data_IF_548784640716
#
_entry.id   IF_548784640716
#
_cell.length_a   1.000
_cell.length_b   1.000
_cell.length_c   1.000
_cell.angle_alpha   90.00
_cell.angle_beta   90.00
_cell.angle_gamma   90.00
#
_symmetry.space_group_name_H-M   'P 1'
#
loop_
_entity.id
_entity.type
_entity.pdbx_description
1 polymer ?
#
# COMPACT_ATOMS: atom_id res chain seq x y z
N UNK A 1 32.61 -5.14 8.14
CA UNK A 1 32.63 -4.43 9.14
C UNK A 1 33.36 -3.16 8.79
N UNK A 2 31.99 -2.49 8.56
CA UNK A 2 33.36 -0.85 7.87
C UNK A 2 32.46 0.31 8.24
N UNK A 3 32.58 0.99 8.94
CA UNK A 3 32.08 2.00 9.73
C UNK A 3 31.40 2.93 8.70
N UNK A 4 30.37 3.29 7.86
CA UNK A 4 30.49 4.50 7.25
C UNK A 4 30.32 5.45 8.51
N UNK A 5 31.52 6.79 7.84
CA UNK A 5 31.20 8.04 8.24
C UNK A 5 30.27 8.72 7.67
N UNK A 6 29.48 9.71 8.57
CA UNK A 6 28.61 11.14 7.74
C UNK A 6 29.44 11.58 6.14
N UNK A 7 30.82 11.81 6.01
CA UNK A 7 31.19 12.19 5.10
C UNK A 7 31.26 11.92 4.18
N UNK A 8 30.78 10.73 3.99
CA UNK A 8 30.93 9.31 2.65
C UNK A 8 28.72 9.48 2.24
N UNK A 9 28.10 10.38 2.82
CA UNK A 9 26.36 10.38 2.68
C UNK A 9 26.10 11.70 1.90
N UNK A 10 26.38 12.14 0.58
CA UNK A 10 25.65 12.82 -0.17
C UNK A 10 24.15 12.56 -1.10
N UNK A 11 23.23 13.01 -0.84
CA UNK A 11 22.43 12.93 -2.03
C UNK A 11 22.95 13.74 -2.92
N UNK A 12 22.87 13.31 -3.91
CA UNK A 12 23.03 12.83 -5.24
C UNK A 12 22.06 13.16 -6.70
N UNK A 13 21.61 14.88 -6.74
CA UNK A 13 20.61 15.16 -7.65
C UNK A 13 21.33 15.08 -8.82
N UNK A 14 20.79 14.33 -9.64
CA UNK A 14 21.77 14.66 -11.69
C UNK A 14 20.64 15.01 -12.08
N UNK A 15 21.15 16.02 -13.10
CA UNK A 15 20.41 15.97 -14.04
C UNK A 15 21.16 16.05 -15.47
N UNK A 16 20.73 15.09 -16.87
CA UNK A 16 21.53 15.44 -17.77
C UNK A 16 22.06 16.40 -18.51
N UNK A 17 21.13 17.86 -18.19
CA UNK A 17 21.57 18.98 -19.19
C UNK A 17 21.92 19.92 -18.15
N UNK A 18 23.35 20.11 -17.81
CA UNK A 18 24.45 21.29 -17.57
C UNK A 18 25.70 21.30 -17.97
N UNK A 19 25.70 22.09 -19.32
CA UNK A 19 27.13 21.99 -19.26
C UNK A 19 27.86 22.73 -18.41
N UNK A 20 28.91 21.75 -18.90
CA UNK A 20 30.23 22.69 -17.86
C UNK A 20 30.74 23.68 -17.06
N UNK A 21 31.05 24.40 -16.37
CA UNK A 21 31.46 25.48 -15.95
C UNK A 21 31.85 25.40 -14.51
N UNK A 22 33.30 24.81 -14.82
CA UNK A 22 34.54 25.67 -13.87
C UNK A 22 34.68 25.27 -12.67
N UNK A 23 36.23 25.43 -11.71
CA UNK A 23 35.95 25.07 -10.93
C UNK A 23 36.09 25.99 -9.55
N UNK A 24 35.96 25.67 -8.53
CA UNK A 24 36.74 26.06 -7.40
C UNK A 24 36.81 27.99 -6.92
N UNK A 25 36.24 27.90 -5.43
CA UNK A 25 36.40 28.93 -4.72
C UNK A 25 36.40 28.20 -3.10
N UNK A 26 37.21 28.46 -2.23
CA UNK A 26 37.67 27.62 -1.16
C UNK A 26 36.49 28.42 -0.13
N UNK A 27 35.64 28.10 0.46
CA UNK A 27 34.24 28.57 1.47
C UNK A 27 34.72 27.81 2.82
N UNK A 28 36.07 28.16 3.77
CA UNK A 28 36.08 27.31 5.36
C UNK A 28 34.35 26.56 5.45
N UNK A 29 34.93 25.17 5.99
CA UNK A 29 34.35 24.22 6.71
C UNK A 29 33.33 24.79 7.64
N UNK A 30 31.97 24.47 7.53
CA UNK A 30 31.46 24.32 9.17
C UNK A 30 31.95 23.32 10.28
N UNK A 31 31.91 23.65 10.80
CA UNK A 31 32.52 22.40 11.94
C UNK A 31 31.60 21.29 11.94
N UNK A 32 32.14 20.26 11.96
CA UNK A 32 31.55 18.93 11.90
C UNK A 32 30.46 19.00 13.36
N UNK A 33 29.59 19.17 13.47
CA UNK A 33 28.29 19.04 13.93
C UNK A 33 28.49 17.50 14.15
N UNK A 34 28.58 17.03 16.39
CA UNK A 34 28.29 15.57 15.81
C UNK A 34 27.07 15.24 14.93
N UNK A 35 26.72 13.72 14.78
CA UNK A 35 25.22 13.40 14.39
C UNK A 35 24.05 13.51 15.97
N UNK A 36 23.05 14.37 15.09
CA UNK A 36 22.13 14.30 16.86
C UNK A 36 21.42 12.79 16.66
N UNK A 37 21.92 12.59 17.72
CA UNK A 37 21.98 11.00 18.17
C UNK A 37 20.43 10.47 17.81
N UNK A 38 19.77 10.83 17.50
CA UNK A 38 18.44 10.95 16.87
C UNK A 38 18.64 9.86 15.37
N UNK A 39 19.03 10.56 14.48
CA UNK A 39 19.94 10.23 12.98
C UNK A 39 20.20 8.85 13.54
N UNK A 40 22.02 8.99 13.84
CA UNK A 40 22.68 7.52 13.83
C UNK A 40 21.56 6.34 14.67
N UNK A 41 20.32 6.91 15.76
CA UNK A 41 19.81 5.66 15.87
C UNK A 41 18.79 5.67 14.98
N UNK A 42 18.49 6.48 14.18
CA UNK A 42 16.97 5.57 12.94
C UNK A 42 17.59 5.36 12.27
N UNK A 43 18.85 5.53 11.64
CA UNK A 43 19.43 4.27 10.89
C UNK A 43 20.61 3.36 11.48
N UNK A 44 20.46 2.79 12.65
CA UNK A 44 20.61 1.89 13.63
C UNK A 44 19.43 1.00 13.54
N UNK A 45 18.36 1.51 12.80
CA UNK A 45 17.24 0.72 13.22
C UNK A 45 16.77 0.79 15.16
N UNK A 46 17.23 1.89 15.95
CA UNK A 46 17.15 2.03 16.82
C UNK A 46 16.57 3.36 17.51
N UNK A 47 16.30 4.10 16.34
CA UNK A 47 16.12 5.84 16.95
C UNK A 47 14.43 5.76 16.98
N UNK A 48 13.76 6.82 17.61
CA UNK A 48 12.29 7.06 17.89
C UNK A 48 11.53 6.85 16.25
N UNK A 49 10.96 6.17 16.31
CA UNK A 49 9.87 5.65 15.43
C UNK A 49 9.19 6.87 14.87
N UNK A 50 8.65 6.43 13.73
CA UNK A 50 7.81 7.76 12.96
C UNK A 50 7.00 8.11 14.20
N UNK A 51 6.55 9.48 14.14
CA UNK A 51 5.31 9.82 15.20
C UNK A 51 4.28 9.71 14.48
N UNK A 52 3.32 9.02 15.03
CA UNK A 52 1.86 8.80 14.45
C UNK A 52 0.97 9.59 15.62
N UNK A 53 0.31 10.89 15.40
CA UNK A 53 -0.28 10.68 16.31
C UNK A 53 -0.66 12.46 15.91
N UNK A 54 -1.97 12.73 17.10
CA UNK A 54 -1.88 14.43 17.07
C UNK A 54 -0.63 15.18 17.86
N UNK A 55 -0.64 16.15 18.01
CA UNK A 55 0.39 17.35 18.67
C UNK A 55 -0.10 16.97 20.12
N UNK A 56 -0.60 16.40 20.70
CA UNK A 56 -1.35 16.68 21.73
C UNK A 56 -0.71 14.83 22.26
N UNK A 57 -1.01 14.28 21.86
CA UNK A 57 -0.89 12.29 22.29
C UNK A 57 0.29 11.92 22.31
N UNK A 58 1.17 12.95 20.98
CA UNK A 58 2.69 11.94 21.40
C UNK A 58 2.93 10.44 20.99
N UNK A 59 1.83 9.59 20.35
CA UNK A 59 2.33 8.28 20.15
C UNK A 59 2.70 8.08 19.25
N UNK A 60 4.34 7.76 19.76
CA UNK A 60 5.16 7.12 18.84
C UNK A 60 5.13 6.00 18.48
N UNK A 61 4.94 5.60 17.14
CA UNK A 61 4.90 4.30 16.27
C UNK A 61 5.64 4.00 15.42
N UNK A 62 6.80 3.04 15.50
CA UNK A 62 7.25 2.49 14.70
C UNK A 62 6.75 2.28 13.50
N UNK A 63 7.40 2.72 12.21
CA UNK A 63 6.58 2.91 10.94
C UNK A 63 6.60 1.01 10.18
N UNK A 64 7.33 0.30 10.67
CA UNK A 64 7.29 -1.03 10.36
C UNK A 64 6.31 -1.57 11.04
N UNK A 65 5.47 -1.57 12.54
CA UNK A 65 4.38 -2.01 13.28
C UNK A 65 3.28 -1.58 12.79
N UNK A 66 3.75 0.05 12.03
CA UNK A 66 2.10 0.89 11.15
C UNK A 66 2.03 -0.07 10.25
N UNK A 67 3.00 -0.21 9.68
CA UNK A 67 2.57 -1.54 8.56
C UNK A 67 2.39 -2.91 8.61
N UNK A 68 2.59 -3.07 9.73
CA UNK A 68 2.07 -4.79 9.88
C UNK A 68 0.71 -4.58 10.07
N UNK A 69 0.24 -3.28 11.25
CA UNK A 69 -1.28 -3.34 11.34
C UNK A 69 -1.94 -2.64 10.23
N UNK A 70 -1.47 -1.86 9.40
CA UNK A 70 -2.33 -1.45 8.34
C UNK A 70 -2.72 -2.47 7.01
N UNK A 71 -1.64 -2.83 6.87
CA UNK A 71 -1.28 -3.64 5.65
C UNK A 71 -1.28 -5.29 5.37
N UNK A 72 -2.83 -5.29 6.00
CA UNK A 72 -3.22 -6.92 6.69
C UNK A 72 -3.64 -7.93 5.50
N UNK A 73 -4.09 -7.02 4.60
CA UNK A 73 -5.03 -7.81 3.40
C UNK A 73 -4.19 -7.03 2.11
N UNK A 74 -4.09 -7.98 0.84
CA UNK A 74 -3.95 -7.94 -0.56
C UNK A 74 -4.78 -6.84 -0.68
N UNK A 75 -6.42 -6.61 -0.50
CA UNK A 75 -6.83 -5.79 -1.11
C UNK A 75 -8.07 -4.88 0.37
N UNK A 76 -8.11 -4.04 1.06
CA UNK A 76 -8.60 -3.32 2.01
C UNK A 76 -9.68 -2.56 1.50
N UNK A 77 -10.89 -2.08 1.40
CA UNK A 77 -11.73 -1.37 0.87
C UNK A 77 -12.75 -0.52 1.92
N UNK A 78 -12.67 0.76 2.20
CA UNK A 78 -13.51 1.42 3.14
C UNK A 78 -15.08 1.31 2.73
N UNK A 79 -15.27 1.06 1.58
CA UNK A 79 -16.80 1.57 0.61
C UNK A 79 -16.88 0.18 0.14
N UNK A 80 -17.76 -0.03 -0.53
CA UNK A 80 -18.27 -1.35 -1.78
C UNK A 80 -16.93 -1.49 -2.58
N UNK A 81 -17.20 -2.51 -2.92
CA UNK A 81 -15.98 -2.95 -4.11
C UNK A 81 -17.12 -3.08 -5.41
N UNK A 82 -16.76 -2.67 -6.25
CA UNK A 82 -17.37 -2.64 -7.56
C UNK A 82 -15.97 -3.00 -8.92
N UNK A 83 -16.52 -4.38 -9.51
CA UNK A 83 -15.52 -5.18 -10.30
C UNK A 83 -16.35 -5.01 -11.38
N UNK A 84 -16.16 -4.29 -12.86
CA UNK A 84 -16.36 -5.07 -13.97
C UNK A 84 -15.75 -6.10 -14.87
N UNK A 85 -14.71 -6.08 -14.47
CA UNK A 85 -13.97 -7.25 -14.82
C UNK A 85 -12.98 -8.08 -13.63
N UNK A 86 -12.37 -8.99 -13.95
CA UNK A 86 -12.01 -9.92 -13.01
C UNK A 86 -11.17 -9.42 -12.09
N UNK A 87 -11.41 -9.92 -10.69
CA UNK A 87 -10.21 -9.73 -9.52
C UNK A 87 -9.53 -11.31 -9.05
N UNK A 88 -8.18 -11.22 -9.24
CA UNK A 88 -7.42 -12.20 -8.85
C UNK A 88 -6.44 -12.09 -7.43
N UNK A 89 -6.70 -12.52 -6.21
CA UNK A 89 -5.37 -12.40 -5.32
C UNK A 89 -4.72 -13.42 -4.55
N UNK A 90 -3.48 -13.40 -4.62
CA UNK A 90 -2.69 -14.69 -4.20
C UNK A 90 -1.47 -14.34 -3.11
N UNK A 91 -0.94 -14.45 -2.54
CA UNK A 91 0.04 -14.26 -1.82
C UNK A 91 1.71 -14.81 -1.67
N UNK A 92 2.53 -14.43 -1.93
CA UNK A 92 4.47 -15.15 -1.71
C UNK A 92 4.76 -14.20 -0.44
N UNK A 93 6.14 -15.14 -0.55
CA UNK A 93 6.72 -14.87 0.55
C UNK A 93 8.24 -13.72 -0.10
N UNK A 94 8.34 -13.09 -0.52
CA UNK A 94 9.78 -11.98 -1.21
C UNK A 94 10.86 -12.13 -0.44
N UNK A 95 11.23 -12.58 0.48
CA UNK A 95 12.43 -12.79 1.23
C UNK A 95 12.93 -14.16 0.44
N UNK A 96 11.76 -15.50 0.83
CA UNK A 96 11.78 -16.51 1.24
C UNK A 96 12.21 -17.09 -0.67
N UNK A 97 11.24 -16.62 -1.59
CA UNK A 97 11.21 -17.43 -3.25
C UNK A 97 10.82 -15.85 -3.76
N UNK A 98 11.27 -16.23 -5.20
CA UNK A 98 10.54 -15.71 -6.10
C UNK A 98 9.17 -15.42 -6.14
N UNK A 99 8.47 -14.91 -6.63
CA UNK A 99 6.47 -14.99 -6.72
C UNK A 99 6.46 -16.41 -7.96
N UNK A 100 5.63 -17.04 -7.65
CA UNK A 100 4.83 -18.02 -7.89
C UNK A 100 3.35 -17.91 -8.13
N UNK A 101 2.73 -17.75 -9.15
CA UNK A 101 1.55 -17.78 -9.36
C UNK A 101 0.60 -18.44 -8.36
N UNK A 102 -0.33 -18.01 -7.96
CA UNK A 102 -1.56 -18.85 -7.26
C UNK A 102 -1.18 -19.48 -5.57
N UNK A 103 0.09 -19.08 -4.84
CA UNK A 103 0.38 -19.33 -3.73
C UNK A 103 -1.46 -18.67 -2.61
N UNK A 104 -1.11 -19.26 -1.87
CA UNK A 104 -2.58 -19.17 -0.57
C UNK A 104 -2.00 -17.94 0.21
N UNK A 105 -3.16 -17.63 0.32
CA UNK A 105 -3.40 -15.83 1.25
C UNK A 105 -3.53 -15.28 0.13
N UNK A 106 -3.59 -13.43 0.48
CA UNK A 106 -4.07 -12.37 -0.50
C UNK A 106 -5.38 -12.24 0.48
N UNK A 107 -5.79 -12.11 1.47
CA UNK A 107 -6.96 -11.94 1.99
C UNK A 107 -7.12 -10.56 1.35
N UNK A 108 -8.71 -10.54 1.51
CA UNK A 108 -9.25 -9.26 1.04
C UNK A 108 -10.66 -8.54 1.90
N UNK A 109 -10.64 -7.52 2.19
CA UNK A 109 -11.57 -7.23 3.54
C UNK A 109 -12.13 -5.46 2.39
N UNK A 110 -13.22 -5.95 2.62
CA UNK A 110 -14.66 -5.11 1.88
C UNK A 110 -15.74 -4.45 3.02
N UNK A 111 -15.23 -2.90 3.64
CA UNK A 111 -16.25 -2.95 4.65
C UNK A 111 -18.06 -2.42 3.64
N UNK A 112 -18.00 -2.50 2.67
CA UNK A 112 -19.21 -1.75 1.76
C UNK A 112 -19.43 -3.76 1.22
N UNK A 113 -20.51 -3.19 0.27
CA UNK A 113 -20.94 -4.61 -0.37
C UNK A 113 -20.05 -4.84 -1.71
N UNK A 114 -20.08 -6.18 -2.47
CA UNK A 114 -19.51 -6.54 -3.49
C UNK A 114 -20.37 -6.93 -4.50
N UNK A 115 -19.81 -6.19 -5.54
CA UNK A 115 -20.72 -6.28 -7.17
C UNK A 115 -19.64 -6.67 -7.92
N UNK A 116 -19.75 -7.78 -8.45
CA UNK A 116 -18.92 -8.19 -9.41
C UNK A 116 -19.46 -8.50 -10.79
N UNK A 117 -19.47 -8.72 -11.82
CA UNK A 117 -19.97 -8.83 -12.91
C UNK A 117 -19.03 -9.84 -13.93
N UNK A 118 -17.60 -9.84 -13.49
CA UNK A 118 -16.98 -11.05 -14.12
C UNK A 118 -16.34 -11.77 -12.80
N UNK A 119 -15.36 -12.82 -12.90
CA UNK A 119 -14.86 -14.26 -12.17
C UNK A 119 -13.91 -13.20 -10.76
N UNK A 120 -14.16 -13.95 -9.70
CA UNK A 120 -13.30 -13.08 -8.35
C UNK A 120 -12.94 -14.79 -7.75
N UNK A 121 -11.94 -14.59 -8.00
CA UNK A 121 -10.75 -15.43 -7.05
C UNK A 121 -9.77 -14.78 -6.21
N UNK A 122 -9.98 -15.11 -4.59
CA UNK A 122 -9.67 -14.63 -3.80
C UNK A 122 -8.36 -15.90 -2.62
N UNK A 123 -7.63 -16.19 -3.10
CA UNK A 123 -6.70 -17.15 -2.80
C UNK A 123 -6.67 -17.16 -1.41
N UNK A 124 -6.76 -16.40 -0.45
CA UNK A 124 -7.02 -15.76 1.28
C UNK A 124 -8.23 -16.01 1.49
N UNK A 125 -8.89 -15.19 2.89
CA UNK A 125 -10.00 -15.38 3.23
C UNK A 125 -10.85 -14.02 2.99
N UNK A 126 -12.13 -13.63 2.43
CA UNK A 126 -12.64 -12.71 2.00
C UNK A 126 -13.52 -12.54 2.85
N UNK A 127 -13.75 -10.88 3.18
CA UNK A 127 -14.54 -10.58 4.26
C UNK A 127 -15.26 -9.22 4.07
N UNK A 128 -16.72 -9.13 3.44
CA UNK A 128 -18.00 -8.51 3.03
C UNK A 128 -18.59 -7.79 4.35
N UNK A 129 -18.23 -7.03 4.59
CA UNK A 129 -19.23 -5.88 6.02
C UNK A 129 -20.42 -5.12 5.36
N UNK A 130 -20.59 -5.15 4.21
CA UNK A 130 -22.13 -4.33 3.79
C UNK A 130 -23.09 -5.23 4.14
N UNK A 131 -24.21 -4.47 4.48
CA UNK A 131 -25.55 -5.13 4.45
C UNK A 131 -26.07 -5.47 3.17
N UNK A 132 -25.71 -4.81 2.10
CA UNK A 132 -26.16 -5.46 0.87
C UNK A 132 -24.95 -6.83 0.41
N UNK A 133 -24.07 -7.08 1.21
CA UNK A 133 -23.63 -8.86 0.89
C UNK A 133 -22.99 -8.45 -0.77
N UNK A 134 -23.16 -9.98 -0.64
CA UNK A 134 -22.19 -10.10 -2.50
C UNK A 134 -23.29 -10.43 -3.60
N UNK A 135 -23.14 -9.70 -5.22
CA UNK A 135 -23.54 -9.56 -6.21
C UNK A 135 -22.50 -9.99 -7.41
N UNK A 136 -22.39 -11.07 -7.87
CA UNK A 136 -21.79 -12.19 -8.36
C UNK A 136 -22.16 -12.49 -9.51
N UNK A 137 -21.87 -12.35 -11.03
CA UNK A 137 -21.77 -12.56 -12.48
C UNK A 137 -21.13 -13.46 -12.74
N UNK A 138 -20.22 -13.89 -12.52
CA UNK A 138 -19.54 -15.20 -13.16
C UNK A 138 -19.14 -16.23 -11.65
N UNK A 139 -17.96 -16.93 -12.04
CA UNK A 139 -17.53 -17.98 -10.86
C UNK A 139 -16.73 -16.95 -9.66
N UNK A 140 -17.06 -17.48 -8.67
CA UNK A 140 -16.77 -16.61 -7.29
C UNK A 140 -15.75 -18.20 -6.71
N UNK A 141 -14.67 -17.72 -6.52
CA UNK A 141 -13.37 -18.59 -5.24
C UNK A 141 -13.13 -17.30 -4.55
N UNK A 142 -12.90 -18.56 -3.15
CA UNK A 142 -12.67 -18.53 -1.77
C UNK A 142 -11.72 -19.72 -1.30
N UNK A 143 -10.37 -19.10 -1.22
CA UNK A 143 -9.01 -19.79 -1.19
C UNK A 143 -9.36 -20.61 0.85
N UNK A 144 -9.63 -19.60 1.38
CA UNK A 144 -9.91 -20.01 2.58
C UNK A 144 -11.31 -19.69 3.41
N UNK A 145 -11.64 -18.81 4.22
CA UNK A 145 -12.55 -18.61 4.94
C UNK A 145 -13.56 -17.18 4.22
N UNK A 146 -14.66 -17.79 3.99
CA UNK A 146 -15.87 -16.20 3.36
C UNK A 146 -17.21 -15.62 4.78
N UNK A 147 -16.53 -14.48 4.80
CA UNK A 147 -17.70 -13.93 5.50
C UNK A 147 -18.67 -12.60 4.85
N UNK A 148 -19.86 -12.76 5.07
CA UNK A 148 -20.46 -12.19 3.93
C UNK A 148 -21.53 -11.31 4.84
N UNK A 149 -21.97 -10.26 5.03
CA UNK A 149 -22.47 -9.62 6.04
C UNK A 149 -23.49 -9.21 5.96
N UNK A 150 -24.12 -9.71 4.54
CA UNK A 150 -25.75 -9.56 4.06
C UNK A 150 -25.56 -10.85 2.86
N UNK A 151 -26.78 -10.78 2.17
CA UNK A 151 -26.89 -11.84 1.34
C UNK A 151 -25.96 -11.88 0.04
N UNK A 152 -25.59 -13.52 -0.42
CA UNK A 152 -24.72 -14.33 -0.97
C UNK A 152 -26.14 -14.28 -2.89
N UNK A 153 -25.77 -13.56 -3.88
CA UNK A 153 -26.84 -13.80 -4.90
C UNK A 153 -25.81 -13.84 -6.03
N UNK A 154 -26.63 -14.20 -7.40
CA UNK A 154 -25.59 -14.37 -8.66
C UNK A 154 -26.80 -15.56 -9.15
N UNK A 155 -26.90 -15.12 -11.10
CA UNK A 155 -27.41 -16.50 -11.49
C UNK A 155 -26.62 -15.91 -12.97
N UNK A 156 -26.51 -17.02 -13.81
CA UNK A 156 -26.00 -18.10 -13.44
C UNK A 156 -24.85 -18.99 -12.57
N UNK A 157 -24.62 -18.70 -11.76
CA UNK A 157 -23.11 -18.47 -11.08
C UNK A 157 -22.53 -19.67 -9.64
N UNK A 158 -21.55 -20.45 -10.39
CA UNK A 158 -21.09 -21.40 -9.39
C UNK A 158 -20.49 -20.35 -8.29
N UNK A 159 -20.34 -21.06 -6.85
CA UNK A 159 -20.13 -20.52 -6.00
C UNK A 159 -19.01 -21.22 -5.28
N UNK A 160 -17.39 -21.38 -4.85
CA UNK A 160 -17.03 -22.41 -4.05
C UNK A 160 -16.09 -21.56 -3.12
N UNK A 161 -16.16 -21.79 -1.95
CA UNK A 161 -15.74 -21.77 -0.24
C UNK A 161 -14.77 -22.68 -0.19
N UNK A 162 -13.53 -22.97 0.29
CA UNK A 162 -12.73 -24.25 0.37
C UNK A 162 -12.84 -24.22 1.99
N UNK A 163 -12.55 -23.43 2.56
CA UNK A 163 -12.87 -23.29 4.01
C UNK A 163 -14.04 -22.92 4.74
N UNK A 164 -14.73 -22.35 5.55
CA UNK A 164 -15.65 -22.11 6.37
C UNK A 164 -15.96 -20.84 5.54
N UNK A 165 -17.87 -21.06 5.47
CA UNK A 165 -18.68 -19.57 5.19
C UNK A 165 -19.36 -19.36 6.21
N UNK A 166 -19.75 -18.00 6.60
CA UNK A 166 -20.24 -17.33 7.23
C UNK A 166 -21.49 -16.13 6.35
N UNK A 167 -22.54 -16.67 6.16
CA UNK A 167 -23.50 -15.71 5.49
C UNK A 167 -24.37 -15.09 6.41
N UNK A 168 -24.84 -13.66 6.57
CA UNK A 168 -25.93 -13.16 7.22
C UNK A 168 -27.01 -12.87 6.12
N UNK A 169 -27.45 -13.54 5.18
CA UNK A 169 -28.40 -12.82 4.59
C UNK A 169 -28.92 -14.68 3.29
N UNK A 170 -29.76 -14.06 2.51
CA UNK A 170 -30.25 -15.16 1.68
C UNK A 170 -29.02 -15.66 1.05
N UNK A 171 -28.75 -16.58 0.52
CA UNK A 171 -28.02 -17.63 -0.19
C UNK A 171 -29.03 -17.80 -1.61
N UNK A 172 -28.91 -17.09 -2.57
CA UNK A 172 -29.41 -17.26 -4.20
C UNK A 172 -28.70 -17.52 -5.45
N UNK A 173 -28.16 -18.46 -4.76
CA UNK A 173 -27.32 -19.15 -6.12
C UNK A 173 -27.66 -20.43 -6.54
N UNK A 174 -27.23 -20.80 -8.21
CA UNK A 174 -27.80 -21.82 -8.05
C UNK A 174 -26.98 -23.20 -7.63
N UNK A 175 -25.51 -22.79 -7.65
CA UNK A 175 -24.61 -23.54 -6.76
C UNK A 175 -23.96 -22.75 -5.90
N UNK A 176 -23.67 -23.47 -4.71
CA UNK A 176 -22.93 -23.19 -3.58
C UNK A 176 -21.70 -24.42 -3.02
N UNK A 177 -20.56 -24.57 -3.15
CA UNK A 177 -20.11 -25.49 -2.57
C UNK A 177 -19.09 -25.31 -1.37
N UNK A 178 -19.26 -25.51 -0.25
CA UNK A 178 -18.61 -25.27 0.97
C UNK A 178 -17.37 -26.09 1.80
N UNK A 179 -16.13 -25.92 2.10
CA UNK A 179 -15.31 -27.03 2.53
C UNK A 179 -15.47 -27.53 3.62
N UNK A 180 -15.82 -26.12 4.84
CA UNK A 180 -16.32 -26.49 5.96
C UNK A 180 -18.03 -26.24 6.19
N UNK A 181 -18.15 -25.86 7.50
CA UNK A 181 -19.09 -25.48 7.96
C UNK A 181 -19.43 -24.04 7.41
N UNK A 182 -21.16 -24.21 7.20
CA UNK A 182 -21.74 -23.09 6.52
C UNK A 182 -22.92 -22.22 7.33
N UNK A 183 -22.48 -21.51 7.78
CA UNK A 183 -23.96 -20.74 9.00
C UNK A 183 -24.23 -19.63 8.32
N UNK A 184 -25.67 -20.21 8.35
CA UNK A 184 -26.36 -18.83 7.69
C UNK A 184 -28.14 -18.76 9.00
N UNK A 185 -27.93 -17.21 9.19
CA UNK A 185 -29.13 -17.15 9.93
C UNK A 185 -30.84 -18.05 10.30
N UNK A 186 -31.05 -18.46 11.15
CA UNK A 186 -32.56 -18.92 10.49
C UNK A 186 -33.63 -18.26 10.01
N UNK A 187 -34.43 -18.60 9.32
CA UNK A 187 -35.52 -17.83 8.47
C UNK A 187 -34.85 -17.27 6.65
N UNK A 188 -33.49 -17.29 6.54
CA UNK A 188 -32.89 -17.14 5.30
C UNK A 188 -33.35 -18.19 4.24
N UNK A 189 -33.01 -17.76 3.15
CA UNK A 189 -33.23 -18.68 2.12
C UNK A 189 -32.06 -19.22 1.97
N UNK A 190 -32.39 -20.42 1.41
CA UNK A 190 -31.08 -20.84 0.80
C UNK A 190 -31.21 -21.83 -0.18
N UNK A 191 -30.13 -21.80 -1.18
CA UNK A 191 -30.25 -22.44 -2.48
C UNK A 191 -29.39 -23.78 -2.37
N UNK A 192 -29.44 -24.24 -3.58
CA UNK A 192 -28.64 -25.55 -3.76
C UNK A 192 -27.06 -24.99 -3.10
N UNK A 193 -27.01 -25.81 -1.68
CA UNK A 193 -25.83 -25.77 -1.27
C UNK A 193 -25.15 -27.22 -1.41
N UNK A 194 -23.93 -27.45 -1.29
CA UNK A 194 -23.05 -28.63 -0.85
C UNK A 194 -22.11 -27.81 0.58
N UNK A 195 -22.39 -28.56 1.49
CA UNK A 195 -21.28 -28.44 2.57
C UNK A 195 -21.11 -29.34 3.44
N UNK A 196 -20.03 -29.77 4.16
CA UNK A 196 -19.80 -30.28 4.80
C UNK A 196 -20.75 -30.27 6.50
N UNK A 197 -21.39 -29.56 6.82
CA UNK A 197 -22.28 -28.98 7.88
C UNK A 197 -22.93 -27.33 7.49
N UNK A 198 -23.95 -27.41 7.42
CA UNK A 198 -24.69 -26.31 7.61
C UNK A 198 -25.63 -25.94 9.04
N UNK A 199 -25.07 -24.80 9.22
CA UNK A 199 -25.47 -24.57 10.63
C UNK A 199 -26.71 -23.35 10.52
N UNK A 200 -27.74 -23.04 11.05
CA UNK A 200 -28.78 -22.29 11.19
C UNK A 200 -28.33 -21.39 12.42
N UNK A 201 -27.66 -20.91 12.17
CA UNK A 201 -27.47 -19.89 13.80
C UNK A 201 -27.07 -18.39 13.33
N UNK A 202 -27.22 -17.12 14.09
CA UNK A 202 -26.69 -15.86 13.91
C UNK A 202 -25.51 -15.96 13.23
N UNK A 203 -25.18 -14.89 12.84
CA UNK A 203 -23.99 -14.39 12.02
C UNK A 203 -23.56 -13.01 12.69
N UNK A 204 -21.93 -12.68 13.43
CA UNK A 204 -21.76 -11.51 13.73
C UNK A 204 -21.43 -10.74 12.21
N UNK A 205 -21.82 -9.19 12.55
CA UNK A 205 -21.21 -8.26 11.70
C UNK A 205 -19.90 -7.78 11.35
N UNK A 206 -19.30 -8.03 10.88
CA UNK A 206 -17.63 -8.16 10.42
C UNK A 206 -17.58 -6.24 9.81
N UNK A 207 -16.02 -5.80 10.34
CA UNK A 207 -15.65 -4.82 9.86
C UNK A 207 -13.97 -5.16 9.64
N UNK A 208 -13.96 -5.28 8.16
CA UNK A 208 -12.85 -6.06 7.80
C UNK A 208 -11.72 -4.60 8.02
N UNK A 209 -11.92 -3.63 7.51
CA UNK A 209 -11.28 -2.63 7.11
C UNK A 209 -11.19 -1.44 8.09
N UNK A 210 -10.34 -0.99 9.33
CA UNK A 210 -10.19 -0.17 9.83
C UNK A 210 -9.83 1.71 9.41
N UNK A 211 -11.33 2.02 9.00
CA UNK A 211 -11.22 2.92 8.27
C UNK A 211 -12.34 4.10 8.98
N UNK A 212 -12.42 3.88 10.13
CA UNK A 212 -13.01 4.85 10.95
C UNK A 212 -11.87 5.98 11.42
N UNK A 213 -12.31 7.04 11.35
CA UNK A 213 -11.26 7.86 11.73
C UNK A 213 -10.42 7.99 13.13
N UNK A 214 -10.76 7.67 13.91
CA UNK A 214 -9.76 6.85 14.99
C UNK A 214 -8.58 6.12 14.93
N UNK A 215 -9.39 5.28 13.76
CA UNK A 215 -7.75 3.87 13.31
C UNK A 215 -7.23 4.23 12.50
N UNK A 216 -7.67 5.54 11.78
CA UNK A 216 -6.65 6.07 10.57
C UNK A 216 -5.21 6.53 10.70
N UNK A 217 -4.39 6.13 9.90
CA UNK A 217 -3.15 7.31 10.14
C UNK A 217 -3.22 8.34 9.65
N UNK A 218 -2.55 9.70 10.48
CA UNK A 218 -2.54 10.82 10.41
C UNK A 218 -1.84 11.36 9.31
N UNK A 219 -1.42 10.85 8.17
CA UNK A 219 -0.61 11.11 7.16
C UNK A 219 -0.23 12.80 7.33
N UNK A 220 -1.29 13.22 6.94
CA UNK A 220 -1.20 15.49 7.48
C UNK A 220 -0.02 15.51 8.21
N UNK A 221 -0.59 15.46 9.48
CA UNK A 221 0.36 15.94 10.51
C UNK A 221 1.45 15.00 10.52
N UNK A 222 1.65 14.11 10.07
CA UNK A 222 2.98 13.21 9.61
C UNK A 222 3.61 13.73 8.62
N UNK A 223 3.32 14.63 8.34
CA UNK A 223 3.92 15.34 6.78
C UNK A 223 4.39 17.03 7.48
N UNK A 224 3.44 17.33 8.17
CA UNK A 224 3.41 18.94 8.64
C UNK A 224 4.22 18.22 9.96
N UNK A 225 4.52 17.60 10.47
CA UNK A 225 5.56 17.38 11.50
C UNK A 225 6.92 18.14 10.72
N UNK A 226 6.92 16.82 10.05
CA UNK A 226 8.37 16.86 9.25
C UNK A 226 8.89 17.46 7.96
N UNK A 227 8.05 18.38 8.06
CA UNK A 227 8.55 19.97 7.40
C UNK A 227 9.27 20.62 8.39
N UNK A 228 8.96 20.16 9.24
CA UNK A 228 9.85 21.15 10.61
C UNK A 228 11.17 20.62 11.34
N UNK A 229 11.13 19.04 11.32
CA UNK A 229 11.87 18.06 11.41
C UNK A 229 12.31 17.07 10.79
N UNK A 230 13.13 17.33 9.84
CA UNK A 230 13.43 16.30 9.09
C UNK A 230 15.07 16.47 8.99
N UNK A 231 15.99 15.97 8.33
CA UNK A 231 17.64 15.52 8.29
C UNK A 231 18.20 16.32 6.79
N UNK A 232 17.38 16.87 5.85
CA UNK A 232 17.54 17.53 4.94
C UNK A 232 18.65 18.08 5.03
N UNK A 233 19.03 19.30 5.84
CA UNK A 233 19.67 20.01 6.07
C UNK A 233 21.03 18.87 6.70
N UNK A 234 21.08 17.36 6.72
CA UNK A 234 22.56 17.11 7.48
C UNK A 234 22.77 16.68 6.08
N UNK A 235 22.42 16.84 4.64
CA UNK A 235 23.01 15.98 3.18
C UNK A 235 22.65 17.41 2.29
N UNK A 236 22.51 18.36 2.78
CA UNK A 236 22.39 19.68 1.58
C UNK A 236 21.53 19.42 0.93
N UNK A 237 19.85 18.44 1.02
CA UNK A 237 19.47 18.59 0.18
C UNK A 237 18.12 19.59 0.54
N UNK A 238 18.30 20.97 -1.04
CA UNK A 238 17.39 21.88 -0.97
C UNK A 238 15.45 21.14 -1.38
N UNK A 239 14.89 21.34 -0.31
CA UNK A 239 13.30 20.82 -0.21
C UNK A 239 12.43 20.81 -1.60
N UNK A 240 13.06 22.24 -2.39
CA UNK A 240 12.97 22.26 -3.82
C UNK A 240 13.45 21.35 -4.96
N UNK A 241 14.05 20.75 -4.65
CA UNK A 241 15.35 19.93 -5.19
C UNK A 241 14.50 19.28 -6.93
N UNK A 242 13.09 18.86 -6.43
CA UNK A 242 12.43 18.26 -6.99
C UNK A 242 11.28 18.77 -7.81
N UNK A 243 11.35 20.18 -8.07
CA UNK A 243 10.35 21.14 -8.51
C UNK A 243 11.00 20.92 -10.11
N UNK A 244 9.86 21.60 -10.86
CA UNK A 244 10.33 22.19 -12.08
C UNK A 244 11.42 21.21 -13.18
N UNK A 245 10.90 19.73 -13.51
CA UNK A 245 11.91 18.72 -13.43
C UNK A 245 11.19 18.92 -15.14
N UNK A 246 12.58 19.38 -16.04
CA UNK A 246 13.06 19.32 -17.19
C UNK A 246 13.83 18.21 -17.78
N UNK A 247 13.32 17.52 -18.74
CA UNK A 247 14.11 16.44 -18.75
C UNK A 247 14.08 14.85 -17.74
N UNK A 248 15.21 14.79 -17.68
CA UNK A 248 15.58 13.98 -16.48
C UNK A 248 16.19 14.15 -15.22
N UNK A 249 15.57 14.11 -14.14
CA UNK A 249 16.14 14.53 -12.74
C UNK A 249 16.04 12.91 -11.67
N UNK A 250 17.44 12.55 -11.13
CA UNK A 250 17.55 11.88 -10.28
C UNK A 250 18.13 11.98 -9.04
N UNK A 251 17.34 11.78 -8.20
CA UNK A 251 17.58 11.96 -6.47
C UNK A 251 17.97 10.39 -6.19
N UNK A 252 19.33 10.19 -5.44
CA UNK A 252 19.40 9.44 -4.39
C UNK A 252 19.57 9.82 -2.82
N UNK A 253 18.93 8.53 -2.28
CA UNK A 253 18.34 9.12 -0.56
C UNK A 253 19.30 8.25 -0.04
N UNK A 254 19.82 8.71 1.10
CA UNK A 254 20.93 7.67 2.20
C UNK A 254 19.94 7.33 3.13
N UNK A 255 20.67 6.65 3.86
CA UNK A 255 19.10 6.78 5.12
C UNK A 255 18.56 8.18 6.10
N UNK A 256 17.96 8.20 6.10
CA UNK A 256 17.49 9.72 6.88
C UNK A 256 15.53 9.77 6.72
N UNK A 257 15.33 10.88 7.33
CA UNK A 257 13.71 11.24 7.15
C UNK A 257 14.18 12.66 6.42
N UNK A 258 13.17 12.51 5.35
CA UNK A 258 14.13 13.86 4.35
C UNK A 258 11.96 14.01 3.56
N UNK A 259 12.18 15.48 3.32
CA UNK A 259 11.25 16.77 3.17
C UNK A 259 11.48 17.34 1.70
N UNK A 260 10.32 17.28 0.82
CA UNK A 260 10.17 18.04 -0.46
C UNK A 260 9.09 18.10 -0.26
N UNK A 261 8.64 19.80 -0.91
CA UNK A 261 7.87 20.31 -0.89
C UNK A 261 6.93 19.38 -2.32
N UNK A 262 7.31 19.27 -3.45
CA UNK A 262 6.49 18.89 -4.09
C UNK A 262 7.24 18.27 -5.21
N UNK A 263 6.84 17.65 -6.13
CA UNK A 263 7.61 16.79 -7.16
C UNK A 263 6.92 17.13 -8.08
N UNK A 264 7.20 17.85 -9.16
CA UNK A 264 6.94 18.57 -10.50
C UNK A 264 7.75 19.12 -11.57
N UNK A 265 7.09 18.26 -12.76
CA UNK A 265 7.74 18.87 -13.94
C UNK A 265 7.20 18.77 -15.23
N UNK A 266 7.15 18.56 -16.23
CA UNK A 266 7.24 18.15 -17.58
C UNK A 266 8.14 16.81 -17.89
N UNK A 267 9.32 16.86 -17.35
CA UNK A 267 9.91 15.75 -17.18
C UNK A 267 9.74 14.27 -16.42
N UNK A 268 11.16 13.75 -16.26
CA UNK A 268 10.81 12.33 -15.60
C UNK A 268 11.68 12.67 -14.20
N UNK A 269 11.24 11.71 -12.85
CA UNK A 269 11.77 11.96 -11.71
C UNK A 269 12.19 10.56 -11.57
N UNK A 270 13.54 10.43 -11.28
CA UNK A 270 13.73 8.86 -10.80
C UNK A 270 14.22 8.95 -9.19
N UNK A 271 13.77 8.34 -8.11
CA UNK A 271 14.57 8.12 -6.59
C UNK A 271 14.91 6.87 -6.35
N UNK A 272 16.02 6.91 -5.59
CA UNK A 272 17.24 5.51 -5.54
C UNK A 272 17.23 5.53 -4.33
N UNK A 273 16.89 4.14 -3.84
CA UNK A 273 16.71 4.29 -2.19
C UNK A 273 17.86 3.22 -1.61
N UNK A 274 19.06 3.51 -0.61
CA UNK A 274 19.63 2.08 -1.06
C UNK A 274 19.70 2.07 0.69
N UNK A 275 18.86 2.56 1.77
CA UNK A 275 18.78 2.64 2.94
C UNK A 275 17.73 2.68 3.26
N UNK A 276 17.26 2.51 4.71
CA UNK A 276 16.09 3.05 5.49
C UNK A 276 15.80 4.62 5.50
N UNK A 277 14.45 4.93 4.63
CA UNK A 277 14.17 6.05 4.23
C UNK A 277 12.81 6.13 4.15
N UNK A 278 12.38 7.54 5.22
CA UNK A 278 11.05 8.25 4.74
C UNK A 278 11.57 9.28 3.97
N UNK A 279 10.50 9.82 3.30
CA UNK A 279 10.20 10.68 2.31
C UNK A 279 8.98 11.34 2.33
N UNK A 280 8.65 12.81 2.72
CA UNK A 280 7.96 13.00 2.76
C UNK A 280 7.48 14.49 2.23
N UNK A 281 6.52 14.17 1.36
CA UNK A 281 5.87 15.02 0.12
C UNK A 281 5.15 15.69 0.53
N UNK A 282 4.90 17.17 1.07
CA UNK A 282 3.61 18.11 1.03
C UNK A 282 2.91 18.42 0.58
N UNK A 283 2.93 18.43 -0.57
CA UNK A 283 1.39 19.04 -1.37
C UNK A 283 1.88 18.13 -2.60
N UNK A 284 1.80 18.52 -3.91
CA UNK A 284 1.55 17.39 -5.09
C UNK A 284 2.81 16.73 -5.63
N UNK A 285 2.40 15.37 -6.32
CA UNK A 285 3.54 14.92 -7.26
C UNK A 285 2.56 15.01 -8.60
N UNK A 286 2.99 15.74 -9.49
CA UNK A 286 2.81 16.22 -10.64
C UNK A 286 3.85 16.07 -11.66
N UNK A 287 4.00 14.70 -12.39
CA UNK A 287 4.61 14.67 -13.59
C UNK A 287 4.46 13.92 -15.18
N UNK A 288 5.18 15.01 -16.25
CA UNK A 288 4.62 14.25 -17.59
C UNK A 288 5.16 13.02 -17.91
N UNK A 289 6.82 12.83 -17.75
CA UNK A 289 7.23 11.93 -18.42
C UNK A 289 6.95 10.46 -17.95
N UNK A 290 7.09 10.72 -16.26
CA UNK A 290 7.10 9.35 -15.30
C UNK A 290 7.57 9.13 -14.14
N UNK A 291 7.64 8.47 -13.32
CA UNK A 291 8.43 8.04 -12.02
C UNK A 291 9.03 6.95 -11.89
N UNK A 292 10.20 7.02 -10.82
CA UNK A 292 10.82 5.53 -10.95
C UNK A 292 10.91 5.83 -10.00
N UNK A 293 10.62 4.98 -8.79
CA UNK A 293 11.34 4.81 -7.79
C UNK A 293 12.26 3.51 -7.24
N UNK A 294 13.40 3.40 -7.05
CA UNK A 294 14.43 2.06 -7.44
C UNK A 294 14.38 2.32 -5.69
N UNK A 295 14.23 0.88 -4.66
CA UNK A 295 14.11 0.74 -3.49
C UNK A 295 15.60 -0.72 -3.69
N UNK A 296 17.15 -0.40 -3.13
CA UNK A 296 17.68 -1.38 -4.09
C UNK A 296 17.94 -2.23 -1.94
N UNK A 297 18.03 -3.42 -2.16
CA UNK A 297 18.46 -4.11 -0.60
C UNK A 297 19.97 -3.99 -0.15
N UNK A 298 19.79 -3.32 1.23
CA UNK A 298 18.86 -2.91 2.27
C UNK A 298 17.79 -2.37 2.57
N UNK A 299 18.00 -1.22 1.30
CA UNK A 299 16.83 -0.16 1.06
C UNK A 299 15.63 -0.47 1.58
N UNK A 300 14.47 0.33 2.32
CA UNK A 300 13.26 0.38 2.30
C UNK A 300 12.82 1.57 2.75
N UNK A 301 11.65 2.23 1.50
CA UNK A 301 10.65 3.23 1.76
C UNK A 301 10.02 3.31 2.58
N UNK A 302 9.28 4.51 3.28
CA UNK A 302 8.16 5.23 3.88
C UNK A 302 8.23 6.51 3.12
N UNK A 303 7.00 6.36 2.41
CA UNK A 303 6.61 7.58 1.71
C UNK A 303 5.18 7.55 1.83
N UNK A 304 5.71 9.31 2.26
CA UNK A 304 4.04 10.15 2.69
C UNK A 304 3.65 11.31 1.42
N UNK A 305 2.96 11.26 0.90
CA UNK A 305 2.56 12.20 0.00
C UNK A 305 0.92 13.10 0.53
N UNK A 306 1.11 14.22 0.18
CA UNK A 306 0.16 15.44 1.23
C UNK A 306 -0.76 15.40 0.29
N UNK A 307 -0.98 15.58 -1.23
CA UNK A 307 -1.76 15.92 -2.18
C UNK A 307 -1.96 14.87 -3.18
N UNK A 308 -2.79 15.30 -4.41
CA UNK A 308 -2.93 14.68 -5.31
C UNK A 308 -1.53 13.55 -5.97
N UNK A 309 -1.54 12.49 -6.88
CA UNK A 309 -0.49 11.64 -7.65
C UNK A 309 -1.13 11.91 -8.90
N UNK A 310 -0.26 12.87 -9.78
CA UNK A 310 -0.64 12.66 -11.39
C UNK A 310 0.74 12.40 -12.01
N UNK A 311 0.66 11.58 -12.90
CA UNK A 311 1.97 10.66 -13.59
C UNK A 311 1.43 10.35 -15.15
N UNK A 312 1.48 11.30 -15.94
CA UNK A 312 0.76 11.36 -17.18
C UNK A 312 1.75 10.04 -17.88
N UNK A 313 2.65 9.75 -17.73
CA UNK A 313 4.32 8.41 -18.30
C UNK A 313 3.67 7.54 -17.19
N UNK A 314 4.86 6.03 -17.41
CA UNK A 314 4.58 5.03 -16.25
C UNK A 314 5.13 5.77 -14.93
N UNK A 315 4.51 4.76 -13.75
CA UNK A 315 4.58 5.20 -12.67
C UNK A 315 5.48 3.71 -12.28
N UNK A 316 6.56 3.33 -11.94
CA UNK A 316 7.23 2.20 -11.74
C UNK A 316 7.34 2.48 -9.80
N UNK A 317 7.02 1.80 -8.81
CA UNK A 317 7.16 1.60 -7.67
C UNK A 317 7.64 0.23 -7.18
N UNK A 318 9.11 0.39 -6.94
CA UNK A 318 9.57 -0.49 -6.27
C UNK A 318 10.52 -1.89 -6.88
N UNK A 319 10.13 -2.80 -6.32
CA UNK A 319 10.61 -4.23 -7.12
C UNK A 319 9.62 -5.12 -7.08
N UNK A 320 9.18 -6.07 -7.58
CA UNK A 320 8.29 -7.06 -7.65
C UNK A 320 8.83 -8.07 -6.56
N UNK A 321 10.35 -8.39 -6.46
CA UNK A 321 10.74 -9.18 -5.64
C UNK A 321 10.67 -9.22 -4.17
N UNK A 322 10.89 -7.82 -3.94
CA UNK A 322 10.44 -7.14 -2.55
C UNK A 322 9.98 -6.37 -2.25
N UNK A 323 8.41 -5.90 -2.70
CA UNK A 323 7.69 -4.92 -2.75
C UNK A 323 7.78 -4.67 -0.71
N UNK A 324 7.57 -5.37 -0.28
CA UNK A 324 7.44 -5.43 1.35
C UNK A 324 8.46 -3.92 1.60
N UNK A 325 9.34 -3.85 1.18
CA UNK A 325 9.83 -2.59 1.65
C UNK A 325 9.66 -1.35 0.91
N UNK A 326 8.24 -1.56 0.56
CA UNK A 326 8.36 0.11 0.12
C UNK A 326 6.57 0.38 0.20
N UNK A 327 6.22 0.95 1.38
CA UNK A 327 5.05 1.67 1.61
C UNK A 327 5.02 2.71 1.37
N UNK A 328 3.56 3.17 0.97
CA UNK A 328 3.08 4.85 0.36
C UNK A 328 2.05 4.91 0.97
N UNK A 329 2.25 5.98 1.88
CA UNK A 329 0.50 6.29 2.19
C UNK A 329 0.10 8.01 1.93
N UNK A 330 -1.14 8.16 1.42
CA UNK A 330 -1.72 9.04 0.75
C UNK A 330 -2.88 9.70 1.80
N UNK A 331 -2.20 11.31 1.82
CA UNK A 331 -3.82 12.20 2.39
C UNK A 331 -4.76 12.09 1.79
N UNK A 332 -3.94 12.07 0.53
CA UNK A 332 -5.26 12.80 -0.13
C UNK A 332 -6.24 12.32 -0.41
N UNK A 333 -7.73 12.65 -1.24
CA UNK A 333 -8.97 12.39 -1.03
C UNK A 333 -8.71 11.44 -3.09
N UNK A 334 -7.98 12.67 -4.03
CA UNK A 334 -7.90 12.24 -5.54
C UNK A 334 -7.56 10.87 -6.07
N UNK A 335 -8.52 10.71 -7.15
CA UNK A 335 -8.49 9.51 -7.92
C UNK A 335 -6.65 8.66 -8.18
N UNK A 336 -6.62 8.30 -7.52
CA UNK A 336 -5.66 7.26 -8.35
C UNK A 336 -5.87 6.83 -9.41
N UNK A 337 -5.02 7.41 -10.65
CA UNK A 337 -5.07 6.39 -11.93
C UNK A 337 -3.94 5.75 -12.23
N UNK A 338 -3.90 4.91 -12.41
CA UNK A 338 -2.66 4.28 -13.02
C UNK A 338 -2.84 4.05 -14.77
N UNK A 339 -1.98 4.28 -15.30
CA UNK A 339 -1.89 4.21 -16.79
C UNK A 339 -0.99 2.40 -17.19
N UNK A 340 -1.58 2.47 -18.52
CA UNK A 340 -1.16 1.13 -18.71
C UNK A 340 0.32 0.98 -18.67
N UNK A 341 0.71 -0.41 -18.27
CA UNK A 341 2.41 -0.65 -18.20
C UNK A 341 3.50 -0.23 -16.95
N UNK A 342 2.39 0.71 -15.72
CA UNK A 342 2.83 0.93 -14.70
C UNK A 342 3.23 0.04 -13.74
N UNK A 343 3.90 -0.06 -13.16
CA UNK A 343 4.14 -1.35 -11.88
C UNK A 343 4.11 -0.77 -10.89
N UNK A 344 3.32 -1.38 -9.90
CA UNK A 344 2.71 -0.86 -8.66
C UNK A 344 3.62 -2.02 -7.47
N UNK A 345 4.98 -2.17 -7.34
CA UNK A 345 5.46 -3.14 -6.57
C UNK A 345 5.65 -2.36 -4.61
N UNK A 346 4.41 -2.77 -3.86
CA UNK A 346 4.67 -1.86 -2.82
C UNK A 346 3.00 -1.98 -2.03
N UNK A 347 3.09 -1.26 -0.91
CA UNK A 347 2.15 -1.04 -0.08
C UNK A 347 1.49 0.17 0.18
N UNK A 348 -0.23 0.36 -0.50
CA UNK A 348 -0.37 1.65 -0.33
C UNK A 348 -1.61 1.75 0.08
N UNK A 349 -1.34 2.81 0.90
CA UNK A 349 -2.65 3.32 1.77
C UNK A 349 -2.90 4.92 1.61
N UNK A 350 -4.17 4.86 1.35
CA UNK A 350 -4.90 5.65 0.95
C UNK A 350 -6.62 5.90 1.35
N UNK A 351 -6.76 5.85 2.40
CA UNK A 351 -8.15 5.17 2.86
C UNK A 351 -9.41 6.15 2.65
N UNK A 352 -8.76 7.61 1.74
CA UNK A 352 -9.83 8.62 1.29
C UNK A 352 -9.89 8.60 -0.42
N UNK A 353 -8.76 7.84 -0.73
CA UNK A 353 -8.74 7.79 -2.16
C UNK A 353 -9.83 6.75 -2.98
N UNK A 354 -9.73 7.02 -4.18
CA UNK A 354 -10.57 6.10 -5.13
C UNK A 354 -9.58 5.37 -6.10
N UNK A 355 -9.15 4.48 -6.26
CA UNK A 355 -8.09 3.89 -7.12
C UNK A 355 -9.20 3.35 -8.32
N UNK A 356 -8.83 4.20 -9.85
CA UNK A 356 -9.66 4.14 -10.89
C UNK A 356 -8.40 3.27 -11.68
N UNK A 357 -8.96 2.14 -12.22
CA UNK A 357 -8.29 0.99 -13.18
C UNK A 357 -8.87 1.04 -14.68
N UNK A 358 -8.82 1.85 -15.51
CA UNK A 358 -8.96 1.99 -16.84
C UNK A 358 -8.93 0.59 -17.86
N UNK A 359 -7.58 0.29 -17.55
CA UNK A 359 -6.86 -1.15 -17.63
C UNK A 359 -6.81 -2.00 -17.06
N UNK A 360 -6.26 -3.35 -17.37
CA UNK A 360 -5.37 -4.22 -16.28
C UNK A 360 -4.66 -3.84 -15.69
N UNK A 361 -4.55 -4.32 -14.28
CA UNK A 361 -3.30 -4.00 -13.22
C UNK A 361 -3.17 -5.27 -12.67
N UNK A 362 -0.97 -5.39 -12.01
CA UNK A 362 -1.11 -6.21 -11.55
C UNK A 362 -0.25 -5.38 -10.22
N UNK A 363 -0.66 -6.04 -9.28
CA UNK A 363 -0.08 -5.07 -8.12
C UNK A 363 0.93 -6.28 -7.20
N UNK A 364 2.00 -6.14 -6.66
CA UNK A 364 3.03 -7.24 -6.09
C UNK A 364 2.95 -6.12 -4.59
N UNK A 365 2.30 -6.62 -3.67
CA UNK A 365 2.15 -5.95 -2.16
C UNK A 365 0.72 -5.86 -1.75
N UNK A 366 -0.02 -4.87 -1.19
CA UNK A 366 -1.04 -4.20 -0.73
C UNK A 366 -1.88 -3.23 -1.06
N UNK A 367 -2.93 -2.98 -1.02
CA UNK A 367 -3.88 -1.63 -1.31
C UNK A 367 -5.37 -1.67 -0.41
N UNK A 368 -4.75 -0.32 0.22
CA UNK A 368 -6.25 0.27 0.77
C UNK A 368 -6.75 0.95 0.86
N UNK A 369 -7.62 1.08 -0.04
CA UNK A 369 -8.30 2.51 -0.26
C UNK A 369 -9.51 2.69 -0.02
N UNK A 370 -10.30 4.17 0.15
CA UNK A 370 -11.81 4.58 0.00
C UNK A 370 -12.85 3.57 -0.85
N UNK A 371 -12.07 3.10 -2.14
CA UNK A 371 -13.03 2.30 -3.41
C UNK A 371 -12.32 1.76 -4.12
N UNK A 372 -12.50 0.53 -5.06
CA UNK A 372 -11.53 0.72 -6.20
C UNK A 372 -12.39 0.48 -6.96
N UNK A 373 -12.51 0.72 -8.45
CA UNK A 373 -13.48 0.90 -9.44
C UNK A 373 -12.12 0.49 -10.53
N UNK A 374 -12.61 -0.63 -10.88
CA UNK A 374 -11.91 -1.63 -11.93
C UNK A 374 -12.43 -2.06 -13.09
N UNK A 375 -12.43 -1.27 -14.33
CA UNK A 375 -12.83 -1.77 -15.62
C UNK A 375 -12.24 -2.85 -16.18
N UNK A 376 -10.71 -2.96 -15.95
CA UNK A 376 -9.93 -3.91 -16.45
C UNK A 376 -9.64 -4.94 -15.60
N UNK A 377 -8.93 -6.57 -15.56
CA UNK A 377 -8.23 -7.05 -14.36
C UNK A 377 -7.73 -6.75 -13.33
N UNK A 378 -7.88 -7.13 -12.39
CA UNK A 378 -7.17 -6.45 -11.33
C UNK A 378 -6.74 -7.89 -10.53
N UNK A 379 -5.07 -7.99 -10.76
CA UNK A 379 -4.45 -9.01 -10.23
C UNK A 379 -3.42 -8.49 -8.81
N UNK A 380 -3.49 -8.68 -7.78
CA UNK A 380 -2.59 -8.51 -6.73
C UNK A 380 -2.12 -9.90 -5.96
N UNK A 381 -1.05 -9.82 -5.83
CA UNK A 381 0.08 -10.73 -5.31
C UNK A 381 0.24 -10.29 -3.96
N UNK A 382 0.05 -10.61 -3.11
CA UNK A 382 0.33 -9.98 -1.83
C UNK A 382 1.50 -10.45 -0.81
N UNK A 383 2.64 -9.72 -0.62
CA UNK A 383 3.61 -10.51 0.09
C UNK A 383 3.82 -9.89 1.04
N UNK A 384 3.61 -11.41 2.29
CA UNK A 384 3.34 -11.50 3.49
C UNK A 384 4.50 -10.93 4.32
N UNK A 385 5.39 -10.73 3.40
CA UNK A 385 6.81 -10.23 4.82
C UNK A 385 6.47 -8.86 4.92
N UNK A 386 5.26 -8.22 4.56
CA UNK A 386 5.00 -6.82 5.07
C UNK A 386 4.43 -7.33 6.71
N UNK A 387 4.10 -8.66 7.42
CA UNK A 387 3.47 -8.78 8.74
C UNK A 387 4.75 -8.76 9.79
N UNK A 388 5.89 -8.43 9.49
CA UNK A 388 7.19 -8.96 9.80
C UNK A 388 7.90 -7.84 9.77
N UNK A 389 7.58 -6.54 8.83
CA UNK A 389 8.13 -5.36 8.82
C UNK A 389 8.51 -4.76 10.34
N UNK A 390 7.55 -4.83 11.02
CA UNK A 390 7.86 -4.66 12.76
C UNK A 390 8.87 -4.88 13.60
N UNK A 391 9.13 -6.14 12.87
CA UNK A 391 10.57 -6.58 13.87
C UNK A 391 11.75 -6.15 14.07
N UNK A 392 12.09 -5.48 13.29
CA UNK A 392 13.02 -3.83 13.11
C UNK A 392 12.70 -2.86 14.50
N UNK A 393 11.46 -3.01 14.45
CA UNK A 393 11.27 -1.76 15.80
C UNK A 393 11.57 -2.55 17.15
N UNK A 394 12.70 -2.43 17.56
CA UNK A 394 13.60 -2.19 18.92
C UNK A 394 12.77 -1.52 19.98
N UNK A 395 11.63 -2.06 21.08
CA UNK A 395 11.50 -1.33 21.83
C UNK A 395 10.07 -1.25 22.18
N UNK A 396 9.43 -1.12 23.03
CA UNK A 396 8.23 -0.82 23.62
C UNK A 396 8.73 0.56 25.31
#
# INVERSE_FOLDING_TARGET
MGSCTRGDLVATVQSPDAGHAGSSSDAGGPDGGEPAADWEAYCAGRGPPIVVGDAETDSQVCSGRLAERTFRHALCTCEGLALGASLETDAFHGTSERYQPGGAGGDVGVNGALSANDAVSVGGSLRIGGAGGAQLGQTFRVGEALHCGGPLTGNPVSATVVGDARIRGDVALPALRVGGVLMVPAGHVLGPVDAAEVRREPVDPVIPCACDAASQVDVSGLIARHVLDNDNAAIGLDATAMEDIEGERALELPCGRFHLTRITGTGRATLTIRARTALFVEDVVDLGEGLSVDVQAPGALDLFLGGAVAVAGPLTLGATATPSRVRVYVAGSNVLALSAGSILAGNLYAPHAVLSLSGGAEVFGSVFVRQVEASGPLRLHYDADIRDAGAECTGD
#
